data_IF_973033969188
#
_entry.id   IF_973033969188
#
_cell.length_a   1.000
_cell.length_b   1.000
_cell.length_c   1.000
_cell.angle_alpha   90.00
_cell.angle_beta   90.00
_cell.angle_gamma   90.00
#
_symmetry.space_group_name_H-M   'P 1'
#
loop_
_entity.id
_entity.type
_entity.pdbx_description
1 polymer ?
#
# COMPACT_ATOMS: atom_id res chain seq x y z
N UNK A 1 44.56 22.50 23.68
CA UNK A 1 43.96 22.71 22.37
C UNK A 1 44.41 20.97 22.36
N UNK A 2 42.86 20.73 22.02
CA UNK A 2 42.08 18.88 22.00
C UNK A 2 42.47 18.86 20.47
N UNK A 3 43.33 18.31 19.87
CA UNK A 3 43.44 17.15 18.89
C UNK A 3 42.22 16.94 18.22
N UNK A 4 41.78 17.49 16.86
CA UNK A 4 40.86 16.48 16.11
C UNK A 4 40.42 14.95 16.01
N UNK A 5 39.81 14.44 17.04
CA UNK A 5 39.55 12.96 16.36
C UNK A 5 39.67 12.59 15.13
N UNK A 6 40.37 11.66 14.98
CA UNK A 6 40.41 11.18 13.44
C UNK A 6 39.05 10.25 13.13
N UNK A 7 38.92 10.60 12.01
CA UNK A 7 37.29 10.44 11.18
C UNK A 7 37.65 8.80 11.44
N UNK A 8 37.08 8.04 12.02
CA UNK A 8 37.27 6.52 11.95
C UNK A 8 36.64 6.17 10.01
N UNK A 9 37.19 5.64 8.85
CA UNK A 9 36.51 5.40 7.80
C UNK A 9 35.33 4.80 7.99
N UNK A 10 34.00 5.63 7.46
CA UNK A 10 32.79 5.34 7.37
C UNK A 10 32.43 4.17 6.88
N UNK A 11 32.12 3.09 7.90
CA UNK A 11 31.36 1.60 7.14
C UNK A 11 30.37 1.66 6.46
N UNK A 12 30.69 1.28 5.19
CA UNK A 12 29.48 1.21 4.11
C UNK A 12 28.33 0.34 4.26
N UNK A 13 29.03 -1.13 5.27
CA UNK A 13 28.39 -1.94 5.25
C UNK A 13 28.17 -2.63 7.27
N UNK A 14 27.16 -2.94 7.40
CA UNK A 14 27.09 -4.10 8.69
C UNK A 14 26.19 -4.60 8.71
N UNK A 15 26.59 -5.60 9.29
CA UNK A 15 25.90 -6.92 9.52
C UNK A 15 24.42 -7.14 9.83
N UNK A 16 24.18 -5.86 10.31
CA UNK A 16 22.44 -5.70 10.22
C UNK A 16 21.80 -5.33 9.09
N UNK A 17 22.68 -4.85 7.89
CA UNK A 17 22.13 -4.33 6.87
C UNK A 17 21.43 -5.43 6.42
N UNK A 18 21.69 -6.45 6.35
CA UNK A 18 21.44 -8.21 5.97
C UNK A 18 19.59 -8.43 6.56
N UNK A 19 19.25 -7.81 7.75
CA UNK A 19 18.34 -8.00 7.95
C UNK A 19 17.67 -6.83 7.57
N UNK A 20 17.80 -6.05 7.76
CA UNK A 20 16.79 -4.71 7.60
C UNK A 20 16.82 -5.25 5.83
N UNK A 21 17.29 -5.52 5.12
CA UNK A 21 17.07 -5.61 3.75
C UNK A 21 16.33 -7.04 3.77
N UNK A 22 16.40 -7.94 4.32
CA UNK A 22 15.92 -9.72 3.68
C UNK A 22 14.07 -9.04 4.63
N UNK A 23 14.19 -8.37 5.93
CA UNK A 23 13.13 -8.08 6.34
C UNK A 23 11.97 -6.85 5.43
N UNK A 24 12.72 -5.67 4.76
CA UNK A 24 12.00 -5.19 3.76
C UNK A 24 11.56 -5.65 2.49
N UNK A 25 12.65 -6.63 2.25
CA UNK A 25 11.70 -7.70 0.73
C UNK A 25 10.58 -8.70 0.98
N UNK A 26 11.27 -9.52 2.31
CA UNK A 26 9.56 -10.06 2.68
C UNK A 26 8.62 -9.28 2.94
N UNK A 27 8.61 -8.00 3.28
CA UNK A 27 7.43 -7.26 3.84
C UNK A 27 7.03 -6.80 2.88
N UNK A 28 7.82 -6.00 1.35
CA UNK A 28 7.23 -5.74 0.18
C UNK A 28 6.62 -6.55 -0.32
N UNK A 29 7.49 -8.09 -0.52
CA UNK A 29 6.63 -9.16 -1.50
C UNK A 29 5.49 -9.63 -1.07
N UNK A 30 5.15 -9.47 0.53
CA UNK A 30 4.31 -9.81 0.57
C UNK A 30 2.64 -9.09 0.71
N UNK A 31 3.30 -7.79 1.02
CA UNK A 31 2.61 -6.53 0.30
C UNK A 31 2.04 -6.73 -1.24
N UNK A 32 2.68 -6.63 -2.01
CA UNK A 32 2.63 -6.84 -4.01
C UNK A 32 1.73 -8.23 -3.68
N UNK A 33 2.20 -9.55 -3.01
CA UNK A 33 1.46 -10.93 -2.94
C UNK A 33 0.01 -10.13 -2.86
N UNK A 34 -0.16 -9.97 -1.68
CA UNK A 34 -1.77 -9.48 -1.45
C UNK A 34 -2.21 -8.87 -2.81
N UNK A 35 -1.75 -7.55 -2.69
CA UNK A 35 -2.53 -6.46 -4.06
C UNK A 35 -2.84 -7.42 -5.28
N UNK A 36 -2.06 -8.33 -5.70
CA UNK A 36 -2.01 -9.44 -6.76
C UNK A 36 -3.27 -9.80 -6.54
N UNK A 37 -3.33 -10.66 -5.63
CA UNK A 37 -4.28 -11.53 -4.59
C UNK A 37 -5.44 -10.72 -5.34
N UNK A 38 -5.87 -9.78 -4.52
CA UNK A 38 -7.05 -9.06 -4.44
C UNK A 38 -7.35 -8.27 -5.43
N UNK A 39 -6.44 -7.80 -6.44
CA UNK A 39 -6.61 -6.89 -7.75
C UNK A 39 -7.21 -7.99 -8.69
N UNK A 40 -6.37 -8.75 -9.24
CA UNK A 40 -6.47 -9.94 -10.04
C UNK A 40 -7.25 -10.97 -9.79
N UNK A 41 -7.46 -11.77 -8.72
CA UNK A 41 -8.00 -12.58 -7.65
C UNK A 41 -9.21 -12.33 -7.45
N UNK A 42 -10.04 -11.39 -6.55
CA UNK A 42 -11.47 -11.17 -6.40
C UNK A 42 -12.00 -9.94 -7.51
N UNK A 43 -11.10 -8.58 -8.05
CA UNK A 43 -11.86 -7.99 -9.48
C UNK A 43 -11.80 -8.20 -10.43
N UNK A 44 -11.13 -9.52 -10.26
CA UNK A 44 -10.39 -9.87 -12.00
C UNK A 44 -10.00 -8.47 -12.87
N UNK A 45 -8.90 -7.93 -11.82
CA UNK A 45 -8.23 -7.07 -13.04
C UNK A 45 -7.39 -7.60 -13.64
N UNK A 46 -6.96 -6.91 -15.27
CA UNK A 46 -5.97 -7.66 -15.89
C UNK A 46 -4.60 -7.64 -15.25
N UNK A 47 -3.85 -9.16 -15.52
CA UNK A 47 -2.86 -9.48 -14.83
C UNK A 47 -1.88 -8.74 -15.29
N UNK A 48 -1.56 -8.31 -16.67
CA UNK A 48 -0.98 -7.52 -18.02
C UNK A 48 -0.69 -6.20 -16.87
N UNK A 49 -1.53 -5.70 -17.08
CA UNK A 49 -1.55 -4.46 -16.45
C UNK A 49 -1.02 -4.71 -14.55
N UNK A 50 -1.34 -5.46 -14.21
CA UNK A 50 -0.61 -5.11 -12.69
C UNK A 50 0.97 -5.95 -12.39
N UNK A 51 1.37 -6.84 -13.23
CA UNK A 51 2.53 -7.34 -13.39
C UNK A 51 3.62 -6.92 -14.31
N UNK A 52 2.84 -6.36 -15.48
CA UNK A 52 3.44 -5.15 -16.67
C UNK A 52 3.79 -3.81 -16.23
N UNK A 53 2.78 -3.31 -15.27
CA UNK A 53 3.07 -1.99 -14.77
C UNK A 53 2.88 -1.47 -13.47
N UNK A 54 2.06 -1.80 -12.98
CA UNK A 54 2.04 -1.58 -10.78
C UNK A 54 3.32 -2.06 -10.68
N UNK A 55 3.78 -3.62 -10.66
CA UNK A 55 4.69 -4.08 -9.92
C UNK A 55 6.05 -3.63 -10.34
N UNK A 56 6.47 -3.52 -11.20
CA UNK A 56 7.43 -2.77 -12.06
C UNK A 56 7.97 -1.11 -11.54
N UNK A 57 6.72 -0.33 -11.55
CA UNK A 57 6.87 0.50 -11.16
C UNK A 57 7.28 1.24 -9.72
N UNK A 58 6.21 0.11 -9.14
CA UNK A 58 6.47 -0.12 -7.91
C UNK A 58 7.79 -0.09 -7.17
N UNK A 59 8.57 -1.45 -7.55
CA UNK A 59 9.92 -1.94 -7.48
C UNK A 59 10.72 -0.51 -7.76
N UNK A 60 10.67 -0.37 -9.21
CA UNK A 60 11.54 1.36 -9.29
C UNK A 60 11.61 2.26 -8.49
N UNK A 61 10.02 2.45 -7.78
CA UNK A 61 10.00 3.96 -6.97
C UNK A 61 10.34 3.28 -5.70
N UNK A 62 10.65 2.24 -5.28
CA UNK A 62 11.47 2.18 -3.75
C UNK A 62 12.79 1.77 -4.15
N UNK A 63 13.26 1.42 -5.27
CA UNK A 63 14.59 1.60 -5.87
C UNK A 63 15.23 3.15 -5.25
N UNK A 64 14.91 3.91 -6.00
CA UNK A 64 15.10 5.40 -6.31
C UNK A 64 14.51 5.97 -4.88
N UNK A 65 13.64 5.74 -4.00
CA UNK A 65 13.31 6.27 -2.84
C UNK A 65 14.32 5.56 -1.98
N UNK A 66 15.16 4.42 -1.95
CA UNK A 66 16.23 4.06 -0.68
C UNK A 66 17.36 4.56 -1.41
N UNK A 67 17.37 4.77 -2.73
CA UNK A 67 19.39 5.62 -3.34
C UNK A 67 18.84 6.85 -3.06
N UNK A 68 17.68 7.57 -2.47
CA UNK A 68 17.26 9.10 -2.35
C UNK A 68 17.79 9.13 -0.97
N UNK A 69 17.37 8.27 0.07
CA UNK A 69 17.74 8.22 1.71
C UNK A 69 18.95 8.11 1.54
N UNK A 70 19.70 7.05 1.17
CA UNK A 70 21.19 6.47 1.12
C UNK A 70 21.78 7.90 0.94
N UNK A 71 21.68 8.78 0.04
CA UNK A 71 22.19 10.10 -0.34
C UNK A 71 22.13 11.20 0.97
N UNK A 72 21.20 11.43 1.76
CA UNK A 72 20.31 12.54 2.64
C UNK A 72 21.28 11.51 3.46
N UNK A 73 21.24 10.17 3.85
CA UNK A 73 22.28 9.62 5.56
C UNK A 73 24.11 10.10 5.10
N UNK A 74 24.42 9.82 3.92
CA UNK A 74 25.49 10.34 3.77
C UNK A 74 25.71 11.44 3.53
N UNK A 75 25.16 12.95 3.23
CA UNK A 75 24.96 13.86 3.20
C UNK A 75 24.94 14.26 4.82
N UNK A 76 23.98 13.90 5.53
CA UNK A 76 24.02 14.26 7.14
C UNK A 76 25.19 13.85 7.81
N UNK A 77 25.93 12.67 7.45
CA UNK A 77 27.00 12.12 8.20
C UNK A 77 27.79 13.07 7.95
N UNK A 78 28.25 13.45 6.62
CA UNK A 78 29.30 14.61 6.20
C UNK A 78 29.20 15.78 6.81
N UNK A 79 27.85 16.40 7.38
CA UNK A 79 27.78 17.79 7.81
C UNK A 79 27.72 17.55 9.52
N UNK A 80 27.25 16.36 9.77
CA UNK A 80 27.42 16.41 11.46
C UNK A 80 28.51 15.75 12.25
N UNK A 81 29.53 15.03 11.44
CA UNK A 81 30.78 14.43 11.80
C UNK A 81 30.81 13.20 12.32
N UNK A 82 29.28 12.60 12.63
CA UNK A 82 28.39 11.41 13.01
C UNK A 82 29.22 10.26 12.52
N UNK A 83 29.21 8.97 12.28
CA UNK A 83 29.50 7.39 12.27
C UNK A 83 28.43 6.83 12.62
N UNK A 84 27.18 7.01 13.24
CA UNK A 84 25.94 6.49 13.37
C UNK A 84 24.76 6.75 12.83
N UNK A 85 25.02 7.18 11.56
CA UNK A 85 23.54 7.83 10.43
C UNK A 85 23.37 6.48 10.00
N UNK A 86 22.27 6.14 9.83
CA UNK A 86 21.84 4.79 8.94
C UNK A 86 20.49 5.70 8.12
N UNK A 87 20.49 5.02 6.59
CA UNK A 87 19.36 5.31 6.22
C UNK A 87 18.43 5.22 6.67
N UNK A 88 17.23 5.26 6.58
CA UNK A 88 15.60 4.98 6.98
C UNK A 88 15.15 4.06 5.17
N UNK A 89 15.05 2.73 5.59
CA UNK A 89 14.65 1.63 4.47
C UNK A 89 13.06 2.58 4.27
N UNK A 90 13.15 2.54 2.71
CA UNK A 90 11.80 2.96 2.24
C UNK A 90 11.35 1.51 1.65
N UNK A 91 9.94 0.96 2.12
CA UNK A 91 8.75 0.29 1.76
C UNK A 91 7.70 0.31 1.64
N UNK A 92 6.86 -0.42 1.07
CA UNK A 92 5.18 -0.14 1.14
C UNK A 92 5.04 -0.28 2.21
N UNK A 93 3.63 0.69 2.31
CA UNK A 93 2.86 0.91 3.75
C UNK A 93 2.01 -0.06 3.42
N UNK A 94 1.90 -1.17 4.39
CA UNK A 94 1.10 -2.13 4.24
C UNK A 94 -0.92 -1.63 4.44
N UNK A 95 -1.17 -0.39 5.83
CA UNK A 95 -2.46 -0.01 5.64
C UNK A 95 -3.03 0.62 4.31
N UNK A 96 -1.92 1.71 3.81
CA UNK A 96 -2.40 2.26 2.54
C UNK A 96 -2.46 1.28 1.38
N UNK A 97 -1.84 0.58 1.13
CA UNK A 97 -1.37 -0.33 -0.08
C UNK A 97 -2.62 -1.39 -0.15
N UNK A 98 -3.18 -1.74 1.07
CA UNK A 98 -3.99 -2.58 1.02
C UNK A 98 -5.43 -2.01 1.05
N UNK A 99 -5.33 -0.46 1.53
CA UNK A 99 -6.53 0.16 1.89
C UNK A 99 -6.81 1.03 0.32
N UNK A 100 -6.13 1.04 -0.38
CA UNK A 100 -5.95 1.60 -1.75
C UNK A 100 -6.13 0.41 -2.94
N UNK A 101 -5.50 -0.43 -2.48
CA UNK A 101 -6.31 -1.90 -3.68
C UNK A 101 -7.80 -2.12 -3.51
N UNK A 102 -8.22 -2.26 -2.34
CA UNK A 102 -9.79 -3.18 -2.30
C UNK A 102 -10.56 -1.96 -2.03
N UNK A 103 -10.37 -0.52 -1.10
CA UNK A 103 -11.39 0.63 -0.85
C UNK A 103 -10.96 1.52 -2.47
N UNK A 104 -10.01 1.37 -3.31
CA UNK A 104 -10.17 2.85 -4.50
C UNK A 104 -10.03 1.95 -5.62
N UNK A 105 -8.82 1.48 -5.85
CA UNK A 105 -8.82 0.54 -7.43
C UNK A 105 -9.76 -0.84 -7.42
N UNK A 106 -10.06 -1.61 -7.24
CA UNK A 106 -11.02 -2.59 -7.46
C UNK A 106 -11.96 -2.02 -7.77
N UNK A 107 -12.92 -1.14 -6.59
CA UNK A 107 -14.05 -0.31 -7.00
C UNK A 107 -14.40 0.64 -8.14
N UNK A 108 -12.85 1.26 -8.57
CA UNK A 108 -12.94 1.95 -9.57
C UNK A 108 -12.92 1.01 -10.98
N UNK A 109 -12.30 0.11 -10.92
CA UNK A 109 -12.21 -0.69 -11.85
C UNK A 109 -14.00 -0.86 -12.46
N UNK A 110 -13.81 -1.73 -11.33
CA UNK A 110 -16.02 -2.09 -11.70
C UNK A 110 -16.51 -1.05 -12.23
N UNK A 111 -16.27 0.39 -11.46
CA UNK A 111 -17.37 1.35 -11.82
C UNK A 111 -16.54 1.42 -13.59
N UNK A 112 -15.64 1.65 -14.06
CA UNK A 112 -15.36 2.17 -15.43
C UNK A 112 -15.51 0.64 -16.49
N UNK A 113 -15.55 -0.86 -15.71
CA UNK A 113 -16.63 -1.59 -17.12
C UNK A 113 -17.81 -1.60 -16.79
N UNK A 114 -18.67 -1.13 -15.73
CA UNK A 114 -19.75 -0.58 -16.13
C UNK A 114 -20.25 0.86 -16.71
N UNK A 115 -19.17 1.31 -16.95
CA UNK A 115 -19.29 2.63 -18.19
C UNK A 115 -19.35 2.33 -19.95
N UNK A 116 -18.95 0.58 -19.74
CA UNK A 116 -19.05 -0.06 -20.74
C UNK A 116 -17.72 -0.22 -21.26
N UNK A 117 -16.46 0.68 -20.26
CA UNK A 117 -15.60 0.23 -20.99
C UNK A 117 -15.25 -1.31 -21.24
N UNK A 118 -14.14 -1.41 -22.14
CA UNK A 118 -13.54 -3.25 -22.18
C UNK A 118 -12.79 -3.36 -21.26
N UNK A 119 -12.45 -4.62 -20.83
CA UNK A 119 -11.82 -4.99 -19.17
C UNK A 119 -10.13 -4.59 -19.42
N UNK A 120 -9.63 -4.43 -20.45
CA UNK A 120 -8.54 -4.00 -20.34
C UNK A 120 -8.40 -2.67 -20.26
N UNK A 121 -9.41 -1.70 -21.07
CA UNK A 121 -9.45 0.18 -21.19
C UNK A 121 -9.40 0.17 -20.03
N UNK A 122 -10.71 -0.44 -19.09
CA UNK A 122 -10.86 -0.04 -17.99
C UNK A 122 -9.69 -0.09 -16.81
N UNK A 123 -9.16 -1.34 -17.00
CA UNK A 123 -7.64 -1.75 -16.29
C UNK A 123 -6.63 -0.57 -15.69
N UNK A 124 -6.33 0.28 -17.74
CA UNK A 124 -5.64 1.29 -17.58
C UNK A 124 -5.82 2.56 -16.89
N UNK A 125 -7.36 2.77 -17.56
CA UNK A 125 -7.78 3.63 -16.62
C UNK A 125 -7.91 3.93 -15.29
N UNK A 126 -7.92 2.98 -14.78
CA UNK A 126 -7.73 2.42 -12.82
C UNK A 126 -6.52 2.89 -12.91
N UNK A 127 -5.59 1.77 -13.37
CA UNK A 127 -3.64 2.02 -12.90
C UNK A 127 -4.05 3.71 -13.15
N UNK A 128 -4.03 4.48 -14.29
CA UNK A 128 -4.01 5.71 -14.43
C UNK A 128 -4.45 6.63 -12.93
N UNK A 129 -5.87 6.24 -12.57
CA UNK A 129 -6.75 6.94 -11.48
C UNK A 129 -4.98 6.50 -10.29
N UNK A 130 -4.64 5.41 -10.30
CA UNK A 130 -3.92 5.23 -9.06
C UNK A 130 -2.41 5.96 -8.78
N UNK A 131 -2.31 6.23 -10.20
CA UNK A 131 -1.10 6.93 -10.44
C UNK A 131 -1.44 8.09 -9.94
N UNK A 132 -2.61 9.21 -10.72
CA UNK A 132 -2.66 10.24 -10.14
C UNK A 132 -2.98 10.44 -8.77
N UNK A 133 -3.88 9.41 -7.53
CA UNK A 133 -3.57 9.39 -6.64
C UNK A 133 -2.52 9.42 -6.17
N UNK A 134 -1.34 8.97 -5.99
CA UNK A 134 0.01 8.72 -5.50
C UNK A 134 0.65 10.17 -6.46
N UNK A 135 0.44 10.75 -6.80
CA UNK A 135 0.89 12.28 -7.01
C UNK A 135 0.44 13.15 -6.40
N UNK A 136 -0.53 13.05 -6.27
CA UNK A 136 -1.59 13.90 -5.40
C UNK A 136 -0.81 13.68 -3.62
N UNK A 137 -0.84 12.42 -3.10
CA UNK A 137 -1.01 12.11 -2.01
C UNK A 137 0.56 12.09 -1.97
N UNK A 138 1.76 12.53 -2.88
CA UNK A 138 2.69 12.88 -2.87
C UNK A 138 3.32 14.33 -2.87
N UNK A 139 2.60 15.01 -3.26
CA UNK A 139 2.25 16.68 -3.56
C UNK A 139 1.74 16.97 -1.81
N UNK A 140 0.72 16.54 -1.45
CA UNK A 140 0.42 16.98 -0.07
C UNK A 140 1.21 16.97 1.05
N UNK A 141 1.74 14.84 0.98
CA UNK A 141 3.31 15.02 1.71
C UNK A 141 3.88 15.89 2.02
N UNK A 142 4.32 16.08 0.49
CA UNK A 142 5.47 17.27 0.23
C UNK A 142 5.45 18.70 0.88
N UNK A 143 4.04 19.45 0.46
CA UNK A 143 3.79 20.46 1.47
C UNK A 143 3.42 20.28 3.04
N UNK A 144 2.70 19.17 3.08
CA UNK A 144 2.59 18.88 4.46
C UNK A 144 4.00 19.46 5.29
N UNK A 145 5.00 18.36 4.49
CA UNK A 145 6.46 18.32 5.45
C UNK A 145 7.00 19.84 5.81
N UNK A 146 6.73 21.03 5.40
CA UNK A 146 6.84 22.18 5.76
C UNK A 146 5.99 22.43 7.47
N UNK A 147 5.30 21.72 7.66
CA UNK A 147 4.51 21.69 8.74
C UNK A 147 4.31 20.73 9.63
N UNK A 148 5.23 19.76 9.46
CA UNK A 148 5.24 18.52 10.45
C UNK A 148 5.63 18.58 11.43
N UNK A 149 7.06 19.68 11.84
CA UNK A 149 7.67 20.04 13.27
C UNK A 149 6.55 20.93 14.18
N UNK A 150 6.01 21.94 13.43
CA UNK A 150 5.12 22.38 13.99
C UNK A 150 4.16 21.28 14.79
N UNK A 151 3.55 20.13 14.15
CA UNK A 151 2.32 19.26 14.25
C UNK A 151 2.88 18.25 15.33
N UNK A 152 4.38 17.64 15.08
CA UNK A 152 4.84 16.91 16.22
C UNK A 152 4.70 17.32 17.29
N UNK A 153 5.25 18.92 17.54
CA UNK A 153 5.63 19.45 18.81
C UNK A 153 4.22 20.20 19.46
N UNK A 154 2.78 19.30 18.81
CA UNK A 154 1.68 20.19 19.14
C UNK A 154 0.69 18.44 19.72
N UNK A 155 1.52 18.04 19.10
CA UNK A 155 0.32 16.23 19.27
C UNK A 155 1.12 15.51 20.51
N UNK A 156 0.63 14.94 21.23
CA UNK A 156 1.37 14.11 22.81
C UNK A 156 1.48 12.89 22.27
N UNK A 157 2.74 12.34 22.58
CA UNK A 157 3.44 10.83 22.50
C UNK A 157 1.89 9.94 21.88
N UNK A 158 0.91 10.60 23.29
CA UNK A 158 -0.04 9.30 22.98
C UNK A 158 -1.37 9.02 21.80
N UNK A 159 -1.41 10.53 21.28
CA UNK A 159 -1.80 10.46 19.89
C UNK A 159 -1.35 10.03 18.81
N UNK A 160 -0.15 9.84 18.79
CA UNK A 160 0.94 8.98 17.83
C UNK A 160 0.71 7.61 17.85
N UNK A 161 0.83 6.87 19.34
CA UNK A 161 0.07 6.02 19.00
C UNK A 161 -1.39 5.49 19.23
N UNK A 162 -2.10 6.47 18.87
CA UNK A 162 -3.64 6.67 19.24
C UNK A 162 -3.69 6.22 17.90
N UNK A 163 -3.33 6.24 16.91
CA UNK A 163 -3.93 5.91 15.47
C UNK A 163 -3.91 4.78 14.82
N UNK A 164 -2.49 3.95 15.85
CA UNK A 164 -2.33 2.36 15.68
C UNK A 164 -2.84 1.92 16.01
N UNK A 165 -3.23 2.15 17.54
CA UNK A 165 -3.78 1.43 18.48
C UNK A 165 -5.40 2.06 18.28
N UNK A 166 -5.88 2.80 17.07
CA UNK A 166 -7.51 2.91 16.96
C UNK A 166 -6.81 1.79 16.01
N UNK A 167 -6.46 1.50 15.27
CA UNK A 167 -6.57 0.42 14.04
C UNK A 167 -6.48 -1.27 14.75
N UNK A 168 -5.69 -0.75 15.79
CA UNK A 168 -5.18 -2.41 16.48
C UNK A 168 -6.39 -2.83 17.77
N UNK A 169 -6.85 -1.56 18.37
CA UNK A 169 -7.63 -1.55 19.66
C UNK A 169 -9.02 -1.46 18.51
N UNK A 170 -9.70 -1.25 17.96
CA UNK A 170 -11.00 -0.77 17.60
C UNK A 170 -11.26 -2.10 18.46
N UNK A 171 -12.37 -1.84 19.42
CA UNK A 171 -12.80 -2.80 20.35
C UNK A 171 -13.99 -2.94 19.30
N UNK A 172 -14.23 -4.70 18.76
CA UNK A 172 -14.59 -5.21 17.86
C UNK A 172 -16.06 -6.27 18.99
N UNK A 173 -17.37 -5.81 19.22
CA UNK A 173 -17.82 -6.80 19.77
C UNK A 173 -17.58 -8.41 19.41
N UNK A 174 -17.11 -8.48 18.15
CA UNK A 174 -16.63 -9.69 17.83
C UNK A 174 -14.65 -9.68 17.36
N UNK A 175 -14.12 -10.65 18.22
CA UNK A 175 -12.84 -10.58 17.94
C UNK A 175 -11.91 -11.13 16.86
N UNK A 176 -12.15 -10.24 16.05
CA UNK A 176 -11.48 -10.29 14.19
C UNK A 176 -10.78 -9.23 13.76
N UNK A 177 -9.50 -9.37 13.00
CA UNK A 177 -8.64 -8.59 12.22
C UNK A 177 -9.32 -7.68 11.88
N UNK A 178 -9.19 -6.20 12.35
CA UNK A 178 -9.95 -5.17 11.86
C UNK A 178 -10.04 -4.66 10.66
N UNK A 179 -9.00 -5.46 9.64
CA UNK A 179 -9.36 -4.90 8.51
C UNK A 179 -10.64 -5.67 7.94
N UNK A 180 -10.83 -6.90 8.36
CA UNK A 180 -12.67 -7.51 8.04
C UNK A 180 -13.77 -6.98 8.37
N UNK A 181 -13.35 -6.18 9.29
CA UNK A 181 -14.39 -5.55 9.92
C UNK A 181 -14.40 -4.18 9.17
N UNK A 182 -13.54 -3.53 8.84
CA UNK A 182 -13.35 -2.05 8.09
C UNK A 182 -13.92 -2.96 6.03
N UNK A 183 -13.87 -4.05 6.02
CA UNK A 183 -14.26 -4.84 4.74
C UNK A 183 -15.89 -5.08 5.10
N UNK A 184 -16.52 -5.97 6.24
CA UNK A 184 -17.73 -5.42 6.28
C UNK A 184 -18.46 -4.93 6.39
N UNK A 185 -18.32 -3.95 7.06
CA UNK A 185 -18.99 -2.39 7.72
C UNK A 185 -18.96 -2.01 5.79
N UNK A 186 -17.88 -1.41 5.38
CA UNK A 186 -17.84 -1.01 4.09
C UNK A 186 -18.89 -1.61 3.15
N UNK A 187 -19.28 -3.06 3.30
CA UNK A 187 -19.91 -4.02 2.48
C UNK A 187 -21.70 -3.83 2.74
N UNK A 188 -22.11 -3.74 4.50
CA UNK A 188 -23.22 -3.30 5.12
C UNK A 188 -23.60 -2.02 5.07
N UNK A 189 -22.36 -1.16 4.66
CA UNK A 189 -23.15 0.21 4.35
C UNK A 189 -23.45 0.12 3.05
N UNK A 190 -22.68 -0.22 1.55
CA UNK A 190 -23.41 -0.70 0.40
C UNK A 190 -24.72 -1.41 0.49
N UNK A 191 -24.11 -2.33 0.92
CA UNK A 191 -25.80 -2.54 0.68
C UNK A 191 -27.25 -2.43 1.57
N UNK A 192 -26.66 -1.44 2.43
CA UNK A 192 -27.74 -0.96 3.11
C UNK A 192 -28.15 0.31 2.68
N UNK A 193 -27.58 1.24 2.32
CA UNK A 193 -27.42 2.61 1.30
C UNK A 193 -28.11 1.92 -0.36
N UNK A 194 -27.77 0.98 -0.30
CA UNK A 194 -28.61 -0.05 -2.02
C UNK A 194 -29.89 -0.43 -1.38
N UNK A 195 -30.25 -1.04 -0.56
CA UNK A 195 -31.65 -1.19 -0.17
C UNK A 195 -32.21 -0.60 0.47
N UNK A 196 -31.84 1.12 0.57
CA UNK A 196 -32.76 1.94 1.07
C UNK A 196 -32.78 2.99 -0.13
N UNK A 197 -32.51 2.34 -1.03
CA UNK A 197 -32.91 3.68 -2.41
C UNK A 197 -31.87 4.37 -2.61
N UNK A 198 -30.67 4.80 -1.79
CA UNK A 198 -29.99 5.93 -1.57
C UNK A 198 -28.58 5.85 -2.06
N UNK A 199 -28.37 4.10 -2.95
CA UNK A 199 -27.54 3.72 -3.44
C UNK A 199 -26.88 4.47 -5.18
N UNK A 200 -26.13 4.06 -5.74
CA UNK A 200 -25.69 3.82 -7.10
C UNK A 200 -26.63 3.63 -8.22
N UNK A 201 -27.44 3.90 -9.08
CA UNK A 201 -28.65 3.23 -9.94
C UNK A 201 -27.93 2.37 -10.77
N UNK A 202 -28.40 1.17 -10.46
CA UNK A 202 -28.41 -0.26 -10.54
C UNK A 202 -28.15 -1.15 -9.80
N UNK A 203 -28.38 -0.76 -8.38
CA UNK A 203 -28.41 -1.98 -7.80
C UNK A 203 -28.78 -3.18 -7.52
N UNK A 204 -28.42 -4.19 -7.91
CA UNK A 204 -28.67 -5.19 -7.44
C UNK A 204 -28.79 -6.47 -6.61
N UNK A 205 -28.99 -7.35 -5.81
CA UNK A 205 -28.64 -8.01 -4.32
C UNK A 205 -28.05 -9.32 -5.59
N UNK A 206 -26.80 -9.72 -4.81
CA UNK A 206 -25.92 -10.52 -5.68
C UNK A 206 -27.04 -11.82 -5.74
N UNK A 207 -27.28 -12.82 -6.95
CA UNK A 207 -27.64 -14.20 -6.53
C UNK A 207 -27.43 -15.05 -6.27
N UNK A 208 -27.73 -16.08 -4.72
CA UNK A 208 -26.91 -16.99 -4.39
C UNK A 208 -26.57 -18.08 -5.76
N UNK A 209 -25.05 -18.16 -5.50
CA UNK A 209 -24.65 -19.28 -6.53
C UNK A 209 -24.15 -20.43 -5.45
N UNK A 210 -24.86 -21.46 -5.55
CA UNK A 210 -23.63 -22.94 -4.77
C UNK A 210 -22.92 -22.88 -5.04
N UNK A 211 -21.81 -23.28 -3.87
CA UNK A 211 -20.60 -23.36 -3.60
C UNK A 211 -19.89 -24.62 -4.84
N UNK A 212 -20.02 -24.42 -5.98
CA UNK A 212 -19.53 -26.10 -6.84
C UNK A 212 -18.09 -25.98 -6.64
N UNK A 213 -17.23 -27.25 -6.14
CA UNK A 213 -16.31 -27.86 -6.14
C UNK A 213 -15.97 -28.42 -7.73
N UNK A 214 -15.21 -27.01 -7.73
CA UNK A 214 -14.61 -26.90 -9.41
C UNK A 214 -13.10 -27.59 -9.50
N UNK A 215 -13.12 -28.79 -9.16
CA UNK A 215 -11.94 -29.42 -9.44
C UNK A 215 -11.18 -29.58 -10.61
N UNK A 216 -10.34 -29.01 -10.74
CA UNK A 216 -9.05 -28.89 -12.29
C UNK A 216 -9.30 -30.52 -13.15
N UNK A 217 -9.82 -30.66 -13.35
CA UNK A 217 -10.67 -31.52 -14.52
C UNK A 217 -9.19 -31.40 -15.34
N UNK A 218 -8.25 -32.63 -15.57
CA UNK A 218 -6.99 -33.04 -16.09
C UNK A 218 -7.63 -33.12 -17.76
N UNK A 219 -8.61 -32.58 -18.12
CA UNK A 219 -8.80 -32.21 -19.96
C UNK A 219 -8.44 -31.06 -20.05
N UNK A 220 -7.81 -30.76 -19.80
CA UNK A 220 -6.75 -29.53 -20.83
C UNK A 220 -6.72 -30.05 -22.02
N UNK A 221 -7.38 -30.24 -22.81
CA UNK A 221 -7.32 -30.89 -24.25
C UNK A 221 -6.83 -29.55 -24.69
N UNK A 222 -5.40 -29.74 -25.20
CA UNK A 222 -4.74 -28.96 -26.26
C UNK A 222 -5.12 -29.39 -27.37
N UNK A 223 -5.99 -28.47 -28.38
CA UNK A 223 -5.62 -28.28 -30.08
C UNK A 223 -5.13 -26.99 -30.06
#
# INVERSE_FOLDING_TARGET
>A
MSAPASAAPRRWFVAGDFNGFFGLVVDNLSILGFIAMALVGIFQFPADVVFGRMFPGTAFGVLVGNLLYTLMARRLAARTGRDDVTAMPLGLDAPTSIGMALLVLGPAFIAFKQQGLDPHAAGIATWQLGMAALVIMGLLKFVLSFFGEAVTRALPRAALLGSIAGIALGKLPVRGPGVLLAFVFGTVLYYGLGLAGLGAPGFHVPAWVPPQVVLPAADAGFP
#
